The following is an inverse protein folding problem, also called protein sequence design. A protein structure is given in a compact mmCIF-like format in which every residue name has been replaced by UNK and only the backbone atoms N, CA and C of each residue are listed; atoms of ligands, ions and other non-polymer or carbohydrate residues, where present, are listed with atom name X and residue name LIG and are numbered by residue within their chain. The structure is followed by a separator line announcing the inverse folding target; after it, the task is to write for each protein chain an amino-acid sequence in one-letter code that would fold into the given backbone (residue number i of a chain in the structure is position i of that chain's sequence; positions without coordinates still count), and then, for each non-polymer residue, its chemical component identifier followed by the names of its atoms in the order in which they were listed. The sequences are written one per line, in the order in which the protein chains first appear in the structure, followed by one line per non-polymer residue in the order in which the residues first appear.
data_IF_751980563314
#
_entry.id   IF_751980563314
#
_cell.length_a   1.000
_cell.length_b   1.000
_cell.length_c   1.000
_cell.angle_alpha   90.00
_cell.angle_beta   90.00
_cell.angle_gamma   90.00
#
_symmetry.space_group_name_H-M   'P 1'
#
loop_
_entity.id
_entity.type
_entity.pdbx_description
1 polymer ?
#
# COMPACT_ATOMS: atom_id res chain seq x y z
N UNK A 1 8.48 1.47 8.84
CA UNK A 1 7.24 1.17 7.94
C UNK A 1 6.70 2.10 7.61
N UNK A 2 6.13 2.28 6.08
CA UNK A 2 5.74 3.53 5.93
C UNK A 2 4.29 3.87 5.74
N UNK A 3 3.83 4.70 6.60
CA UNK A 3 2.54 5.35 6.09
C UNK A 3 2.08 6.78 4.91
N UNK A 4 2.90 6.92 4.72
CA UNK A 4 2.66 7.87 3.27
C UNK A 4 3.78 7.61 2.45
N UNK A 5 3.38 7.89 1.20
CA UNK A 5 3.88 7.82 0.11
C UNK A 5 3.91 9.20 -0.98
N UNK A 6 4.77 9.25 -1.86
CA UNK A 6 4.62 9.82 -3.04
C UNK A 6 4.47 9.15 -4.49
N UNK A 7 3.84 9.54 -5.30
CA UNK A 7 3.41 8.66 -6.74
C UNK A 7 2.84 9.82 -7.95
N UNK A 8 4.09 9.98 -8.82
CA UNK A 8 4.36 10.83 -9.83
C UNK A 8 4.18 10.23 -10.83
N UNK A 9 3.74 10.60 -11.75
CA UNK A 9 4.25 10.21 -13.62
C UNK A 9 3.11 9.41 -14.06
N UNK A 10 1.93 8.43 -13.38
CA UNK A 10 1.01 8.03 -13.63
C UNK A 10 1.50 6.49 -14.57
N UNK A 11 2.16 5.74 -13.85
CA UNK A 11 2.94 4.78 -14.10
C UNK A 11 2.29 3.73 -15.29
N UNK A 12 1.42 3.81 -14.92
CA UNK A 12 0.46 2.61 -15.87
C UNK A 12 -0.95 3.08 -16.51
N UNK A 13 -1.08 4.78 -16.76
CA UNK A 13 -1.42 5.73 -17.47
C UNK A 13 -3.24 4.83 -17.33
N UNK A 14 -3.37 5.28 -15.81
CA UNK A 14 -4.36 5.02 -15.33
C UNK A 14 -5.54 6.67 -14.83
N UNK A 15 -4.71 7.22 -15.43
CA UNK A 15 -5.34 8.82 -14.94
C UNK A 15 -5.29 9.19 -13.53
N UNK A 16 -3.90 8.48 -12.99
CA UNK A 16 -3.63 8.60 -11.62
C UNK A 16 -2.82 9.73 -11.69
N UNK A 17 -3.62 11.20 -11.04
CA UNK A 17 -3.27 12.42 -10.77
C UNK A 17 -1.30 12.08 -10.08
N UNK A 18 -0.68 13.55 -9.83
CA UNK A 18 0.27 12.95 -8.93
C UNK A 18 0.32 13.81 -7.94
N UNK A 19 0.57 12.42 -6.81
CA UNK A 19 0.21 12.76 -5.11
C UNK A 19 1.26 12.86 -4.51
N UNK A 20 1.90 13.81 -3.63
CA UNK A 20 2.36 13.80 -2.95
C UNK A 20 2.65 13.51 -1.18
N UNK A 21 1.71 12.71 -1.33
CA UNK A 21 1.20 12.56 0.10
C UNK A 21 0.20 11.34 0.31
N UNK A 22 -0.02 10.04 -0.55
CA UNK A 22 -0.51 9.44 -0.78
C UNK A 22 -0.58 8.66 0.53
N UNK A 23 -2.34 8.50 0.98
CA UNK A 23 -2.72 8.19 2.44
C UNK A 23 -3.28 6.95 2.50
N UNK A 24 -3.20 6.40 3.15
CA UNK A 24 -3.80 4.80 3.62
C UNK A 24 -5.60 4.96 3.04
N UNK A 25 -6.31 4.00 2.60
CA UNK A 25 -7.50 3.88 1.93
C UNK A 25 -7.66 4.78 0.71
N UNK A 26 -6.66 5.52 -0.08
CA UNK A 26 -6.31 6.22 -1.65
C UNK A 26 -6.32 4.71 -1.87
N UNK A 27 -7.39 5.04 -3.46
CA UNK A 27 -7.23 4.38 -4.50
C UNK A 27 -5.68 4.30 -5.43
N UNK A 28 -4.97 3.72 -6.30
CA UNK A 28 -3.13 4.00 -5.76
C UNK A 28 -3.28 2.49 -6.99
N UNK A 29 -2.10 2.77 -8.31
CA UNK A 29 -2.01 2.38 -9.12
C UNK A 29 -1.41 0.94 -8.74
N UNK A 30 -2.00 -0.11 -8.95
CA UNK A 30 -1.07 -1.61 -8.62
C UNK A 30 -1.00 -2.49 -9.78
N UNK A 31 -0.12 -3.71 -9.64
CA UNK A 31 -0.02 -4.48 -10.97
C UNK A 31 0.00 -5.86 -10.46
N UNK A 32 -0.65 -6.39 -10.87
CA UNK A 32 -1.05 -7.59 -10.40
C UNK A 32 -0.67 -9.16 -11.21
N UNK A 33 -0.88 -10.02 -10.98
CA UNK A 33 -0.23 -11.31 -12.42
C UNK A 33 -0.93 -11.51 -13.06
N UNK A 34 -2.71 -11.07 -12.81
CA UNK A 34 -3.90 -10.73 -13.69
C UNK A 34 -4.17 -9.40 -14.41
N UNK A 35 -3.28 -8.32 -13.51
CA UNK A 35 -3.72 -7.02 -14.76
C UNK A 35 -2.19 -6.41 -14.64
N UNK A 36 -2.02 -5.64 -15.78
CA UNK A 36 -0.99 -5.24 -15.86
C UNK A 36 -0.61 -3.52 -15.09
N UNK A 37 -1.70 -3.06 -14.55
CA UNK A 37 -2.08 -1.74 -14.33
C UNK A 37 -3.31 -1.53 -13.80
N UNK A 38 -4.04 -1.13 -12.29
CA UNK A 38 -5.13 -1.55 -11.83
C UNK A 38 -5.02 -0.01 -10.97
N UNK A 39 -6.34 0.54 -10.81
CA UNK A 39 -6.83 1.08 -9.36
C UNK A 39 -7.11 0.42 -8.35
N UNK A 40 -6.28 0.29 -7.05
CA UNK A 40 -6.89 -0.19 -6.10
C UNK A 40 -6.55 0.14 -4.81
N UNK A 41 -7.39 -0.17 -3.67
CA UNK A 41 -7.39 0.86 -2.78
C UNK A 41 -6.48 0.44 -1.90
N UNK A 42 -5.63 1.31 -1.26
CA UNK A 42 -3.90 0.86 -0.25
C UNK A 42 -5.06 0.79 1.21
N UNK A 43 -4.99 -0.70 1.17
CA UNK A 43 -5.28 -1.29 2.72
C UNK A 43 -5.32 -2.42 2.39
N UNK A 44 -5.58 -3.35 3.46
CA UNK A 44 -5.95 -4.64 3.41
C UNK A 44 -7.16 -5.48 4.22
N UNK A 45 -7.79 -5.52 3.69
CA UNK A 45 -8.98 -6.23 4.40
C UNK A 45 -9.06 -7.63 4.82
N UNK A 46 -8.81 -8.70 5.90
CA UNK A 46 -8.94 -9.95 5.49
C UNK A 46 -10.81 -10.40 5.09
N UNK A 47 -10.94 -11.64 5.14
CA UNK A 47 -12.37 -12.37 4.27
C UNK A 47 -12.99 -12.16 5.36
N UNK A 48 -12.67 -12.31 6.39
CA UNK A 48 -13.71 -12.92 8.03
C UNK A 48 -13.52 -11.17 8.82
N UNK A 49 -13.09 -10.44 8.32
CA UNK A 49 -13.39 -9.12 8.60
C UNK A 49 -12.99 -7.96 8.26
N UNK A 50 -14.20 -7.57 7.27
CA UNK A 50 -14.27 -6.44 5.96
C UNK A 50 -14.16 -5.03 6.38
N UNK A 51 -14.42 -5.17 7.98
CA UNK A 51 -13.77 -3.25 8.41
C UNK A 51 -12.11 -2.88 8.81
N UNK A 52 -11.76 -4.35 8.96
CA UNK A 52 -9.79 -4.08 9.29
C UNK A 52 -9.00 -3.76 8.10
N UNK A 53 -8.75 -2.45 8.68
CA UNK A 53 -7.91 -1.86 7.66
C UNK A 53 -6.09 -1.88 7.57
N UNK A 54 -5.89 -2.27 7.25
CA UNK A 54 -4.09 -3.20 7.38
C UNK A 54 -3.86 -2.84 6.57
N UNK A 55 -2.15 -1.18 7.03
CA UNK A 55 -1.82 -0.88 5.56
C UNK A 55 -0.03 -1.55 5.82
N UNK A 56 0.32 -2.09 6.80
CA UNK A 56 1.49 -2.63 6.94
C UNK A 56 1.40 -4.18 7.31
N UNK A 57 2.72 -4.92 7.28
CA UNK A 57 2.92 -5.76 7.33
C UNK A 57 4.27 -6.24 7.34
N UNK A 58 4.88 -6.87 8.34
CA UNK A 58 6.27 -7.33 8.12
C UNK A 58 6.77 -8.84 7.61
N UNK A 59 7.51 -8.56 6.64
CA UNK A 59 8.12 -9.18 6.04
C UNK A 59 8.38 -10.70 6.78
N UNK A 60 9.07 -10.55 7.72
CA UNK A 60 9.31 -11.81 8.59
C UNK A 60 7.96 -12.61 9.45
N UNK A 61 6.79 -12.35 9.67
CA UNK A 61 5.84 -12.80 10.02
C UNK A 61 4.84 -12.31 9.11
N UNK A 62 4.66 -12.39 7.86
CA UNK A 62 3.91 -12.28 7.06
C UNK A 62 2.74 -13.91 6.99
N UNK A 63 3.73 -14.57 6.30
CA UNK A 63 3.05 -15.80 6.53
C UNK A 63 2.68 -16.46 7.85
N UNK A 64 3.00 -15.94 9.04
CA UNK A 64 2.34 -16.55 10.26
C UNK A 64 1.09 -15.98 10.74
N UNK A 65 0.71 -14.68 10.04
CA UNK A 65 0.01 -14.10 10.61
C UNK A 65 -1.69 -14.74 9.82
N UNK A 66 -2.50 -14.74 10.68
CA UNK A 66 -3.96 -15.57 10.05
C UNK A 66 -4.79 -13.99 9.38
N UNK A 67 -4.16 -12.72 9.54
CA UNK A 67 -5.26 -11.74 8.97
C UNK A 67 -4.29 -11.95 7.49
N UNK A 68 -3.15 -11.97 7.31
CA UNK A 68 -2.40 -12.04 5.33
C UNK A 68 -2.95 -13.60 5.28
N UNK A 69 -3.85 -14.24 5.44
CA UNK A 69 -3.95 -15.44 4.73
C UNK A 69 -4.75 -15.78 3.53
N UNK A 70 -4.25 -16.00 2.67
CA UNK A 70 -5.06 -15.71 1.59
C UNK A 70 -4.99 -14.64 0.38
N UNK A 71 -4.11 -14.05 1.00
CA UNK A 71 -3.21 -12.46 0.57
C UNK A 71 -2.49 -12.60 -0.27
N UNK A 72 -2.94 -12.06 -1.77
CA UNK A 72 -1.93 -12.33 -3.38
C UNK A 72 -0.91 -11.21 -2.94
N UNK A 73 0.36 -11.12 -4.06
CA UNK A 73 1.01 -10.15 -4.20
C UNK A 73 0.73 -9.53 -4.93
N UNK A 74 1.22 -8.18 -4.96
CA UNK A 74 1.28 -7.08 -6.02
C UNK A 74 2.45 -6.10 -5.73
N UNK A 75 2.39 -5.55 -7.17
CA UNK A 75 3.78 -4.14 -7.00
C UNK A 75 2.75 -3.11 -7.10
N UNK A 76 3.32 -2.32 -6.28
CA UNK A 76 2.60 -0.72 -6.05
C UNK A 76 3.99 0.04 -6.41
N UNK A 77 4.05 0.56 -7.40
CA UNK A 77 5.02 1.56 -7.97
C UNK A 77 4.87 3.12 -7.00
N UNK A 78 6.33 3.77 -6.37
CA UNK A 78 6.25 4.63 -5.98
C UNK A 78 7.30 5.69 -6.33
N UNK A 79 7.37 7.20 -5.72
CA UNK A 79 8.49 7.45 -6.62
C UNK A 79 9.23 7.88 -4.91
N UNK A 80 8.75 8.12 -3.87
CA UNK A 80 8.77 7.79 -2.62
C UNK A 80 8.40 8.01 -1.53
N UNK A 81 9.11 7.74 -0.42
CA UNK A 81 8.28 7.94 0.62
C UNK A 81 8.89 8.58 2.19
N UNK A 82 7.83 8.87 3.38
CA UNK A 82 8.01 9.43 4.15
C UNK A 82 8.35 7.99 5.57
N UNK A 83 9.39 8.89 5.99
CA UNK A 83 9.36 8.00 7.21
C UNK A 83 9.74 8.94 8.85
N UNK A 84 8.75 8.34 9.70
CA UNK A 84 9.15 10.03 11.00
C UNK A 84 10.33 9.46 11.44
N UNK A 85 10.71 10.49 12.09
CA UNK A 85 12.23 10.46 12.93
C UNK A 85 11.97 11.05 14.04
N UNK A 86 12.40 10.47 15.29
CA UNK A 86 12.51 11.30 16.24
C UNK A 86 13.91 12.22 16.57
N UNK A 87 13.43 13.49 17.22
CA UNK A 87 14.96 13.96 16.76
C UNK A 87 14.70 14.83 18.40
N UNK A 88 13.91 15.03 19.18
CA UNK A 88 13.96 15.40 20.43
C UNK A 88 13.19 14.94 21.62
N UNK A 89 13.54 13.18 21.81
CA UNK A 89 12.77 12.48 22.54
C UNK A 89 13.15 12.70 23.88
N UNK A 90 11.91 12.87 24.91
CA UNK A 90 12.28 13.38 26.03
C UNK A 90 10.91 12.24 26.66
#
# INVERSE_FOLDING_TARGET
MCGRFVLTGDPFELGFADNYNVAPSTSIPVKTIDCDGQLMKWSFSPSWKDDMNLINCRSETLFDKPSFKGAKRCIIPFSGWYEWKKVNEK
#
